data_IF_466246446125
#
_entry.id   IF_466246446125
#
_cell.length_a   1.000
_cell.length_b   1.000
_cell.length_c   1.000
_cell.angle_alpha   90.00
_cell.angle_beta   90.00
_cell.angle_gamma   90.00
#
_symmetry.space_group_name_H-M   'P 1'
#
loop_
_entity.id
_entity.type
_entity.pdbx_description
1 polymer ?
#
# COMPACT_ATOMS: atom_id res chain seq x y z
N UNK A 1 -13.40 -20.78 11.12
CA UNK A 1 -12.68 -19.81 10.24
C UNK A 1 -12.10 -18.74 10.21
N UNK A 2 -10.68 -18.71 9.92
CA UNK A 2 -9.67 -17.47 9.99
C UNK A 2 -10.22 -16.64 9.50
N UNK A 3 -10.32 -15.52 10.15
CA UNK A 3 -10.38 -13.98 9.35
C UNK A 3 -8.76 -13.68 8.84
N UNK A 4 -9.49 -13.23 7.24
CA UNK A 4 -7.87 -12.41 6.53
C UNK A 4 -7.80 -11.19 7.46
N UNK A 5 -6.07 -11.19 7.86
CA UNK A 5 -5.55 -10.21 8.01
C UNK A 5 -6.01 -8.88 7.58
N UNK A 6 -6.03 -7.31 8.47
CA UNK A 6 -6.18 -6.73 8.42
C UNK A 6 -5.40 -6.12 7.35
N UNK A 7 -5.13 -5.27 6.24
CA UNK A 7 -4.25 -4.80 5.21
C UNK A 7 -4.02 -3.11 5.74
N UNK A 8 -3.08 -2.62 6.25
CA UNK A 8 -2.79 -1.13 6.46
C UNK A 8 -2.12 -0.77 5.04
N UNK A 9 -2.61 0.39 4.59
CA UNK A 9 -1.43 0.56 3.27
C UNK A 9 -1.20 2.40 3.73
N UNK A 10 -0.01 2.64 4.16
CA UNK A 10 0.51 4.23 4.17
C UNK A 10 1.43 5.04 3.88
N UNK A 11 1.12 5.82 3.16
CA UNK A 11 1.96 6.63 2.31
C UNK A 11 3.14 7.24 3.02
N UNK A 12 4.01 6.94 2.71
CA UNK A 12 5.57 7.16 3.57
C UNK A 12 6.83 8.16 3.07
N UNK A 13 6.56 7.99 1.59
CA UNK A 13 7.75 8.78 1.00
C UNK A 13 7.38 9.63 -0.62
N UNK A 14 8.05 10.29 -0.76
CA UNK A 14 7.65 10.85 -1.94
C UNK A 14 8.90 11.61 -2.89
N UNK A 15 9.25 10.37 -4.09
CA UNK A 15 10.07 10.57 -4.49
C UNK A 15 10.58 12.03 -5.45
N UNK A 16 9.51 12.53 -6.18
CA UNK A 16 9.30 13.23 -7.10
C UNK A 16 8.76 14.48 -6.87
N UNK A 17 9.11 15.68 -6.88
CA UNK A 17 8.84 17.00 -6.64
C UNK A 17 7.29 17.02 -7.41
N UNK A 18 6.08 17.52 -6.94
CA UNK A 18 4.93 17.84 -7.83
C UNK A 18 3.91 17.69 -6.81
N UNK A 19 2.60 17.80 -7.25
CA UNK A 19 1.13 17.45 -6.63
C UNK A 19 0.71 16.00 -6.87
N UNK A 20 0.34 15.21 -5.81
CA UNK A 20 -0.26 14.14 -6.71
C UNK A 20 -1.43 14.42 -6.91
N UNK A 21 -2.08 13.48 -7.89
CA UNK A 21 -3.26 13.98 -8.96
C UNK A 21 -4.56 13.99 -8.04
N UNK A 22 -4.15 12.65 -7.52
CA UNK A 22 -5.85 12.20 -6.78
C UNK A 22 -5.41 13.29 -4.96
N UNK A 23 -4.66 13.58 -4.26
CA UNK A 23 -3.85 14.57 -3.20
C UNK A 23 -3.26 13.59 -2.40
N UNK A 24 -3.17 12.40 -2.87
CA UNK A 24 -2.42 11.70 -1.72
C UNK A 24 -1.03 12.34 -0.86
N UNK A 25 -0.90 12.70 0.24
CA UNK A 25 0.30 12.93 1.54
C UNK A 25 0.87 11.74 2.22
N UNK A 26 2.22 12.23 2.35
CA UNK A 26 2.70 11.26 3.69
C UNK A 26 1.97 11.54 4.77
N UNK A 27 1.82 10.27 5.45
CA UNK A 27 1.06 10.19 6.34
C UNK A 27 -0.30 9.42 6.14
N UNK A 28 -1.00 9.48 5.24
CA UNK A 28 -2.10 9.07 4.74
C UNK A 28 -2.20 7.89 4.52
N UNK A 29 -2.92 7.16 5.79
CA UNK A 29 -2.88 6.01 5.93
C UNK A 29 -4.32 4.91 5.69
N UNK A 30 -4.52 4.05 4.56
CA UNK A 30 -6.10 3.50 4.65
C UNK A 30 -6.18 2.43 4.87
N UNK A 31 -7.02 1.52 5.33
CA UNK A 31 -7.50 0.33 5.62
C UNK A 31 -8.17 -0.18 3.96
N UNK A 32 -7.46 -1.27 3.72
CA UNK A 32 -7.76 -1.56 1.98
C UNK A 32 -9.05 -2.03 1.78
N UNK A 33 -9.57 -2.87 3.14
CA UNK A 33 -11.08 -2.93 2.34
C UNK A 33 -12.23 -1.77 3.44
N UNK A 34 -11.90 -1.10 3.95
CA UNK A 34 -12.69 0.20 4.52
C UNK A 34 -12.90 1.60 3.62
N UNK A 35 -11.18 1.78 3.08
CA UNK A 35 -11.25 3.22 2.35
C UNK A 35 -10.81 3.35 0.93
N UNK A 36 -11.29 2.10 0.41
CA UNK A 36 -10.78 1.79 -1.10
C UNK A 36 -11.56 3.35 -2.31
N UNK A 37 -12.56 3.95 -1.97
CA UNK A 37 -13.17 5.15 -2.57
C UNK A 37 -12.15 5.90 -1.79
N UNK A 38 -11.45 6.17 -1.10
CA UNK A 38 -10.29 7.23 -1.08
C UNK A 38 -9.21 7.41 -1.34
N UNK A 39 -8.55 5.89 -1.86
CA UNK A 39 -7.44 5.51 -2.61
C UNK A 39 -7.27 5.95 -4.11
N UNK A 40 -6.56 6.05 -4.20
CA UNK A 40 -6.12 6.46 -6.13
C UNK A 40 -6.08 5.27 -6.86
N UNK A 41 -7.50 4.87 -7.75
CA UNK A 41 -7.28 3.24 -8.30
C UNK A 41 -6.10 3.33 -9.04
N UNK A 42 -5.28 3.24 -9.54
CA UNK A 42 -3.56 3.45 -9.84
C UNK A 42 -3.08 3.08 -8.87
N UNK A 43 -2.85 3.69 -7.77
CA UNK A 43 -2.58 2.45 -6.44
C UNK A 43 -2.57 1.64 -6.22
N UNK A 44 -4.19 1.42 -5.83
CA UNK A 44 -5.12 0.02 -5.88
C UNK A 44 -4.33 -0.56 -6.66
N UNK A 45 -4.57 -0.63 -8.09
CA UNK A 45 -4.17 -1.68 -8.85
C UNK A 45 -2.69 -1.82 -8.95
N UNK A 46 -2.01 -1.35 -8.68
CA UNK A 46 -0.61 -2.12 -8.10
C UNK A 46 0.03 -2.59 -6.89
N UNK A 47 -1.22 -2.07 -6.10
CA UNK A 47 -0.92 -2.75 -4.68
C UNK A 47 -1.43 -3.94 -4.84
N UNK A 48 -2.36 -4.73 -5.49
CA UNK A 48 -2.95 -5.53 -5.40
C UNK A 48 -2.31 -6.59 -4.99
N UNK A 49 -1.47 -7.40 -6.14
CA UNK A 49 -0.68 -8.08 -5.95
C UNK A 49 0.32 -8.45 -4.64
N UNK A 50 0.70 -7.32 -4.09
CA UNK A 50 1.40 -7.35 -2.88
C UNK A 50 0.39 -7.56 -1.54
N UNK A 51 -0.71 -6.79 -1.81
CA UNK A 51 -1.91 -7.08 -0.72
C UNK A 51 -2.57 -8.94 -0.94
N UNK A 52 -2.29 -9.41 -1.79
CA UNK A 52 -2.95 -10.49 -1.50
C UNK A 52 -1.79 -11.44 -1.07
N UNK A 53 -0.55 -11.69 -1.69
CA UNK A 53 0.68 -12.22 -0.98
C UNK A 53 0.46 -11.82 0.75
N UNK A 54 0.09 -10.86 1.25
CA UNK A 54 0.30 -10.59 2.89
C UNK A 54 -0.98 -11.05 3.29
N UNK A 55 -2.37 -11.04 2.38
CA UNK A 55 -3.60 -11.65 3.23
C UNK A 55 -3.27 -12.73 2.87
N UNK A 56 -2.87 -13.90 2.16
CA UNK A 56 -2.85 -15.09 2.02
C UNK A 56 -1.95 -15.71 2.75
N UNK A 57 -0.74 -14.97 3.49
CA UNK A 57 0.13 -15.72 4.90
C UNK A 57 1.29 -15.84 3.86
N UNK A 58 1.56 -14.95 2.48
CA UNK A 58 2.72 -14.55 1.64
C UNK A 58 3.81 -13.88 2.31
N UNK A 59 4.91 -14.00 2.06
CA UNK A 59 5.88 -13.03 2.34
C UNK A 59 6.23 -12.26 0.83
N UNK A 60 6.57 -10.87 0.58
CA UNK A 60 7.28 -10.65 -0.45
C UNK A 60 8.65 -10.39 -0.18
N UNK A 61 9.48 -11.53 -1.17
CA UNK A 61 11.08 -11.67 -1.20
C UNK A 61 12.21 -10.28 -1.03
N UNK A 62 12.94 -9.99 -0.40
CA UNK A 62 13.77 -8.73 -0.38
C UNK A 62 13.28 -8.28 1.23
N UNK A 63 12.11 -7.96 1.75
CA UNK A 63 11.77 -7.36 2.74
C UNK A 63 12.69 -7.77 4.03
N UNK A 64 12.80 -6.91 4.90
CA UNK A 64 12.86 -7.86 6.13
C UNK A 64 12.31 -8.19 7.26
N UNK A 65 11.17 -7.24 7.26
CA UNK A 65 9.51 -7.79 7.76
C UNK A 65 8.91 -8.39 7.15
N UNK A 66 8.24 -9.87 7.08
CA UNK A 66 7.23 -11.11 6.20
C UNK A 66 6.01 -10.28 6.48
N UNK A 67 5.98 -9.03 7.40
CA UNK A 67 4.40 -8.96 7.55
C UNK A 67 4.52 -7.44 6.34
N UNK A 68 5.18 -6.67 6.05
CA UNK A 68 5.34 -5.62 5.44
C UNK A 68 5.83 -5.97 4.31
N UNK A 69 5.66 -4.71 2.99
CA UNK A 69 6.42 -4.59 1.77
C UNK A 69 6.34 -2.87 1.53
N UNK A 70 7.00 -2.44 0.52
CA UNK A 70 7.15 -1.25 -0.25
C UNK A 70 6.46 -1.21 -1.43
N UNK A 71 5.57 -0.52 -2.09
CA UNK A 71 5.41 -0.46 -3.85
C UNK A 71 5.53 0.83 -3.71
N UNK A 72 5.80 1.26 -5.25
CA UNK A 72 5.51 2.82 -5.59
C UNK A 72 4.35 2.61 -6.79
N UNK A 73 3.27 4.13 -6.87
CA UNK A 73 2.49 4.07 -7.48
C UNK A 73 2.89 4.38 -8.83
N UNK A 74 2.62 3.90 -10.06
CA UNK A 74 3.06 3.89 -11.58
C UNK A 74 2.90 5.10 -11.86
N UNK A 75 2.82 6.69 -11.47
CA UNK A 75 2.98 7.92 -11.88
C UNK A 75 4.29 7.88 -11.83
N UNK A 76 5.03 8.23 -13.54
CA UNK A 76 6.66 8.63 -13.62
C UNK A 76 6.81 9.97 -13.21
N UNK A 77 5.80 10.70 -12.84
CA UNK A 77 6.03 12.36 -12.29
C UNK A 77 5.97 12.63 -11.21
N UNK A 78 5.25 11.53 -10.06
CA UNK A 78 5.23 11.83 -9.07
C UNK A 78 5.18 10.70 -8.27
N UNK A 79 6.15 10.20 -8.06
CA UNK A 79 6.55 9.27 -7.15
C UNK A 79 6.46 8.83 -5.73
N UNK A 80 4.93 8.15 -5.60
CA UNK A 80 4.70 7.93 -4.31
C UNK A 80 4.89 6.84 -3.42
N UNK A 81 5.77 6.55 -2.69
CA UNK A 81 6.00 5.53 -2.01
C UNK A 81 5.33 4.94 -0.86
N UNK A 82 4.43 3.65 -0.73
CA UNK A 82 3.30 3.45 -0.04
C UNK A 82 4.02 2.36 0.97
N UNK A 83 4.08 1.64 1.67
CA UNK A 83 4.38 0.46 2.59
C UNK A 83 2.77 -0.35 2.92
N UNK A 84 2.56 -1.08 2.56
CA UNK A 84 1.72 -2.28 2.66
C UNK A 84 2.32 -3.27 4.32
N UNK A 85 1.07 -2.82 4.97
CA UNK A 85 1.35 -3.79 6.61
C UNK A 85 0.23 -5.27 6.46
N UNK A 86 0.29 -5.91 6.53
CA UNK A 86 -0.43 -6.95 7.53
C UNK A 86 -0.43 -6.64 8.74
N UNK A 87 -2.09 -6.36 9.08
CA UNK A 87 -2.50 -6.49 10.72
C UNK A 87 -2.32 -7.53 11.24
N UNK A 88 -1.71 -8.25 12.20
CA UNK A 88 -1.48 -9.06 13.08
C UNK A 88 -2.57 -8.63 14.14
N UNK A 89 -3.52 -9.97 14.92
CA UNK A 89 -4.19 -9.66 16.21
C UNK A 89 -3.55 -10.25 16.94
#
# INVERSE_FOLDING_TARGET
MSKRPEIRITMVEKKEKGACHYGHAIGDTFDFDKDRDKMCPMMQHTAFPYIDILRYGGAVPGEENEDECLFCCPDARVINVFKIERIKE
#
